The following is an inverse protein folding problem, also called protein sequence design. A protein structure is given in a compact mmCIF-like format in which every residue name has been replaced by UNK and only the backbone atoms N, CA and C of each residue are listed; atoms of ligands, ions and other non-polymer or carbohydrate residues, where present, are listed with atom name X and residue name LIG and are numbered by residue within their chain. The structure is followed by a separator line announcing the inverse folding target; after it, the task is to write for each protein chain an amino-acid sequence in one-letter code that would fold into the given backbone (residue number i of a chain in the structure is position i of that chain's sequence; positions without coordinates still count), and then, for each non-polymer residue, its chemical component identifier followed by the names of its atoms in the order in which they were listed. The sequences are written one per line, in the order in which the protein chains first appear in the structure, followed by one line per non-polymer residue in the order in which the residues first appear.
data_IF_059259914107
#
_entry.id   IF_059259914107
#
_cell.length_a   1.000
_cell.length_b   1.000
_cell.length_c   1.000
_cell.angle_alpha   90.00
_cell.angle_beta   90.00
_cell.angle_gamma   90.00
#
_symmetry.space_group_name_H-M   'P 1'
#
loop_
_entity.id
_entity.type
_entity.pdbx_description
1 polymer ?
#
# COMPACT_ATOMS: atom_id res chain seq x y z
N UNK A 1 16.74 23.24 12.60
CA UNK A 1 15.94 21.75 12.27
C UNK A 1 15.74 21.23 13.22
N UNK A 2 14.11 20.55 13.94
CA UNK A 2 13.53 19.85 15.06
C UNK A 2 13.77 18.22 14.79
N UNK A 3 14.08 17.85 15.64
CA UNK A 3 14.01 16.55 15.22
C UNK A 3 12.96 15.83 14.54
N UNK A 4 11.73 15.77 14.45
CA UNK A 4 10.81 15.99 13.71
C UNK A 4 10.75 16.51 11.91
N UNK A 5 11.44 17.51 11.81
CA UNK A 5 11.98 18.06 10.51
C UNK A 5 12.79 17.07 9.90
N UNK A 6 14.10 16.73 10.78
CA UNK A 6 15.16 15.53 10.07
C UNK A 6 14.51 14.23 9.80
N UNK A 7 13.83 13.60 10.63
CA UNK A 7 12.93 12.20 10.51
C UNK A 7 11.59 12.57 9.12
N UNK A 8 11.09 13.31 9.07
CA UNK A 8 9.92 13.47 8.22
C UNK A 8 10.62 13.50 7.06
N UNK A 9 11.64 14.44 6.69
CA UNK A 9 12.62 14.56 5.46
C UNK A 9 12.69 13.37 5.10
N UNK A 10 13.49 12.47 5.57
CA UNK A 10 13.85 10.81 5.02
C UNK A 10 12.73 10.05 4.86
N UNK A 11 11.37 9.94 5.66
CA UNK A 11 10.33 9.43 4.93
C UNK A 11 9.59 9.94 3.97
N UNK A 12 9.63 11.04 3.88
CA UNK A 12 8.97 11.73 2.55
C UNK A 12 10.03 11.74 1.69
N UNK A 13 11.46 11.34 1.34
CA UNK A 13 12.38 11.26 0.64
C UNK A 13 11.39 9.76 0.05
N UNK A 14 11.62 8.64 0.75
CA UNK A 14 11.10 6.86 0.42
C UNK A 14 10.16 6.96 0.01
N UNK A 15 8.82 8.02 0.65
CA UNK A 15 7.50 8.28 -0.25
C UNK A 15 7.55 8.65 -1.45
N UNK A 16 8.37 9.48 -1.91
CA UNK A 16 8.08 10.45 -2.96
C UNK A 16 8.96 9.46 -3.95
N UNK A 17 10.09 8.75 -3.58
CA UNK A 17 10.77 7.54 -4.62
C UNK A 17 9.49 6.37 -4.88
N UNK A 18 8.51 6.16 -4.28
CA UNK A 18 7.77 4.94 -4.17
C UNK A 18 6.52 5.84 -5.10
N UNK A 19 6.08 7.26 -4.86
CA UNK A 19 5.04 7.33 -5.59
C UNK A 19 5.95 8.20 -7.38
N UNK A 20 6.89 8.46 -6.91
CA UNK A 20 7.82 8.35 -8.58
C UNK A 20 7.63 7.08 -9.46
N UNK A 21 8.08 6.14 -8.24
CA UNK A 21 7.48 4.60 -9.26
C UNK A 21 6.71 4.38 -9.94
N UNK A 22 5.51 4.56 -8.92
CA UNK A 22 4.23 4.48 -9.58
C UNK A 22 3.58 5.32 -10.75
N UNK A 23 3.95 6.27 -10.75
CA UNK A 23 3.35 7.44 -11.86
C UNK A 23 4.41 7.13 -12.90
N UNK A 24 5.55 6.81 -13.13
CA UNK A 24 6.78 6.37 -14.05
C UNK A 24 5.89 4.85 -14.26
N UNK A 25 5.62 3.82 -14.17
CA UNK A 25 4.91 2.63 -14.21
C UNK A 25 3.31 3.11 -15.11
N UNK A 26 3.03 4.11 -14.31
CA UNK A 26 1.38 4.15 -15.01
C UNK A 26 1.66 4.70 -16.66
N UNK A 27 3.00 5.69 -16.39
CA UNK A 27 3.14 6.46 -17.86
C UNK A 27 3.51 5.79 -19.05
N UNK A 28 4.69 4.69 -18.55
CA UNK A 28 4.75 3.44 -19.19
C UNK A 28 3.46 2.71 -20.22
N UNK A 29 2.76 2.04 -19.32
CA UNK A 29 1.82 1.69 -19.24
C UNK A 29 0.90 2.27 -20.10
N UNK A 30 1.07 3.22 -20.13
CA UNK A 30 -0.12 4.40 -21.28
C UNK A 30 0.46 4.62 -22.05
N UNK A 31 1.75 4.60 -22.51
CA UNK A 31 2.40 4.67 -23.86
C UNK A 31 2.80 3.22 -24.47
N UNK A 32 2.32 2.03 -23.69
CA UNK A 32 2.57 1.01 -24.44
C UNK A 32 1.93 0.19 -25.02
N UNK A 33 0.81 0.42 -23.84
CA UNK A 33 -0.51 -0.69 -23.75
C UNK A 33 -1.74 -0.11 -24.36
N UNK A 34 -1.94 -0.90 -24.91
CA UNK A 34 -3.47 -0.97 -26.12
C UNK A 34 -3.90 -0.85 -24.62
N UNK A 35 -5.50 -0.17 -25.02
CA UNK A 35 -6.49 0.26 -23.90
C UNK A 35 -6.99 -1.17 -23.97
N UNK A 36 -7.47 -1.75 -25.04
CA UNK A 36 -8.37 -3.18 -24.72
C UNK A 36 -7.37 -4.33 -24.26
N UNK A 37 -6.22 -4.27 -23.53
CA UNK A 37 -5.21 -5.23 -23.17
C UNK A 37 -5.19 -4.52 -21.54
N UNK A 38 -6.00 -3.74 -20.76
CA UNK A 38 -5.78 -3.19 -19.58
C UNK A 38 -6.72 -4.31 -18.71
N UNK A 39 -6.20 -4.95 -17.47
CA UNK A 39 -6.77 -5.57 -16.91
C UNK A 39 -7.09 -5.23 -15.59
N UNK A 40 -8.78 -5.18 -14.76
CA UNK A 40 -9.32 -4.18 -14.19
C UNK A 40 -8.96 -4.33 -12.91
N UNK A 41 -8.99 -5.61 -12.82
CA UNK A 41 -8.07 -5.91 -10.88
C UNK A 41 -6.79 -5.52 -10.95
N UNK A 42 -5.82 -4.99 -12.17
CA UNK A 42 -4.88 -4.56 -12.03
C UNK A 42 -4.38 -3.25 -11.63
N UNK A 43 -5.35 -2.50 -12.57
CA UNK A 43 -5.81 -1.04 -12.27
C UNK A 43 -6.40 -0.65 -10.96
N UNK A 44 -7.31 -1.49 -10.53
CA UNK A 44 -7.94 -0.61 -9.32
C UNK A 44 -6.87 -0.85 -8.08
N UNK A 45 -5.54 -2.02 -7.87
CA UNK A 45 -4.59 -2.56 -7.52
C UNK A 45 -3.61 -1.09 -7.68
N UNK A 46 -3.61 -0.80 -8.70
CA UNK A 46 -2.48 0.52 -8.60
C UNK A 46 -2.91 1.73 -8.35
N UNK A 47 -4.08 1.94 -8.35
CA UNK A 47 -5.31 2.98 -7.60
C UNK A 47 -5.50 3.02 -6.34
N UNK A 48 -5.05 1.70 -5.69
CA UNK A 48 -5.19 1.65 -3.85
C UNK A 48 -3.95 1.55 -3.40
N UNK A 49 -3.09 0.96 -3.97
CA UNK A 49 -1.45 1.38 -3.28
C UNK A 49 -1.69 3.04 -3.46
N UNK A 50 -1.05 3.33 -4.60
CA UNK A 50 -1.75 4.99 -4.79
C UNK A 50 -2.37 5.60 -3.68
N UNK A 51 -3.63 5.55 -3.50
CA UNK A 51 -4.15 5.85 -2.57
C UNK A 51 -3.32 5.63 -1.16
N UNK A 52 -2.91 4.28 -0.85
CA UNK A 52 -2.54 4.34 0.76
C UNK A 52 -0.74 5.00 0.98
N UNK A 53 -0.30 5.30 -0.46
CA UNK A 53 0.96 6.34 0.08
C UNK A 53 0.67 7.66 0.40
N UNK A 54 -0.82 8.27 -0.27
CA UNK A 54 -1.37 9.62 0.47
C UNK A 54 -1.82 9.31 1.52
N UNK A 55 -2.22 8.53 1.89
CA UNK A 55 -3.03 7.90 3.26
C UNK A 55 -1.42 8.17 4.24
N UNK A 56 -0.40 7.18 4.24
CA UNK A 56 0.93 7.34 4.80
C UNK A 56 1.60 8.50 4.83
N UNK A 57 1.57 9.37 3.82
CA UNK A 57 1.96 10.81 4.05
C UNK A 57 1.35 11.45 4.87
N UNK A 58 -0.09 11.12 4.90
CA UNK A 58 -0.62 12.42 5.60
C UNK A 58 -1.06 11.89 7.07
N UNK A 59 -1.05 10.42 7.44
CA UNK A 59 -0.79 9.88 9.12
C UNK A 59 0.69 10.51 9.08
N UNK A 60 1.84 9.96 8.42
CA UNK A 60 3.25 10.67 9.15
C UNK A 60 2.97 12.14 10.04
N UNK A 61 2.31 13.03 9.75
CA UNK A 61 2.01 14.30 10.44
C UNK A 61 2.19 13.98 11.83
N UNK A 62 1.27 13.40 12.07
CA UNK A 62 1.50 12.41 13.43
C UNK A 62 2.72 12.61 14.31
N UNK A 63 3.33 12.20 13.76
CA UNK A 63 4.83 12.11 14.82
C UNK A 63 5.65 13.30 15.16
N UNK A 64 4.96 14.37 15.05
CA UNK A 64 5.41 15.68 15.12
C UNK A 64 4.45 15.82 17.10
N UNK A 65 3.91 14.99 17.45
CA UNK A 65 3.57 15.29 18.60
C UNK A 65 5.05 13.98 19.15
N UNK A 66 5.43 13.13 18.98
CA UNK A 66 6.87 12.68 19.47
C UNK A 66 7.72 13.46 19.75
N UNK A 67 7.98 13.87 21.12
CA UNK A 67 8.83 14.48 22.12
C UNK A 67 10.13 14.01 22.00
N UNK A 68 10.15 12.11 22.14
CA UNK A 68 11.55 12.46 22.09
C UNK A 68 12.02 11.02 21.17
N UNK A 69 12.72 11.23 19.97
CA UNK A 69 13.35 10.40 19.09
C UNK A 69 14.49 9.53 20.04
N UNK A 70 14.17 8.66 19.04
CA UNK A 70 15.74 7.79 19.77
C UNK A 70 15.93 6.93 18.15
N UNK A 71 17.26 6.66 18.03
CA UNK A 71 16.84 5.93 16.59
C UNK A 71 16.36 4.09 16.38
N UNK A 72 16.21 3.77 17.56
CA UNK A 72 15.29 2.42 17.78
C UNK A 72 13.73 3.04 16.97
N UNK A 73 13.08 3.76 17.84
CA UNK A 73 11.98 4.09 16.94
C UNK A 73 11.91 4.82 15.45
N UNK A 74 12.99 5.36 15.38
CA UNK A 74 13.14 6.06 14.12
C UNK A 74 13.12 4.74 13.16
N UNK A 75 14.24 3.99 12.94
CA UNK A 75 14.52 2.94 12.59
C UNK A 75 12.81 1.41 12.41
N UNK A 76 12.40 1.70 13.73
CA UNK A 76 11.21 1.18 13.98
C UNK A 76 9.61 1.70 12.53
N UNK A 77 9.49 3.04 12.67
CA UNK A 77 8.95 3.63 11.70
C UNK A 77 9.47 3.08 10.37
N UNK A 78 10.45 3.66 10.09
CA UNK A 78 11.26 3.63 8.22
C UNK A 78 10.93 2.15 8.05
N UNK A 79 10.66 1.37 8.92
CA UNK A 79 10.06 0.12 8.34
C UNK A 79 8.99 -0.04 7.09
N UNK A 80 8.15 0.55 7.44
CA UNK A 80 6.87 0.76 6.91
C UNK A 80 6.86 1.63 5.34
N UNK A 81 7.39 2.62 5.11
CA UNK A 81 7.85 3.40 4.19
C UNK A 81 8.71 2.60 3.09
N UNK A 82 9.72 1.89 3.94
CA UNK A 82 10.44 1.19 2.83
C UNK A 82 9.71 -0.09 2.53
N UNK A 83 8.84 -0.67 3.39
CA UNK A 83 8.11 -1.56 2.87
C UNK A 83 7.21 -1.27 1.62
N UNK A 84 6.27 -0.20 1.70
CA UNK A 84 5.53 0.57 0.56
C UNK A 84 6.55 0.49 -0.71
N UNK A 85 7.56 1.09 -0.62
CA UNK A 85 9.09 1.56 -1.57
C UNK A 85 8.93 0.09 -2.69
N UNK A 86 8.82 -0.85 -1.84
CA UNK A 86 9.03 -2.68 -2.51
C UNK A 86 7.31 -2.62 -3.42
N UNK A 87 6.78 -2.44 -2.56
CA UNK A 87 4.96 -2.71 -2.81
C UNK A 87 5.16 -2.17 -4.80
N UNK A 88 5.62 -0.75 -4.37
CA UNK A 88 5.50 -0.17 -5.79
C UNK A 88 5.88 -0.71 -6.96
N UNK A 89 7.18 -1.08 -6.63
CA UNK A 89 8.00 -1.91 -7.10
C UNK A 89 7.53 -2.98 -8.04
N UNK A 90 7.17 -3.78 -6.79
CA UNK A 90 5.98 -5.25 -7.04
C UNK A 90 4.67 -4.93 -8.02
N UNK A 91 4.65 -3.70 -8.23
CA UNK A 91 3.55 -3.36 -8.71
C UNK A 91 3.29 -3.64 -10.93
N UNK A 92 4.98 -2.96 -11.21
CA UNK A 92 5.15 -3.04 -12.37
C UNK A 92 6.08 -4.15 -12.86
N UNK A 93 6.08 -4.47 -13.86
CA UNK A 93 7.44 -5.37 -14.53
C UNK A 93 8.63 -4.55 -15.11
N UNK A 94 9.80 -5.94 -13.86
CA UNK A 94 11.22 -5.02 -14.19
C UNK A 94 11.48 -5.44 -15.71
N UNK A 95 11.89 -4.18 -16.42
CA UNK A 95 12.20 -4.08 -17.79
C UNK A 95 11.77 -4.20 -18.70
N UNK A 96 11.77 -4.20 -19.99
CA UNK A 96 11.28 -4.43 -21.22
C UNK A 96 10.51 -5.56 -21.74
N UNK A 97 9.98 -6.47 -21.16
CA UNK A 97 9.52 -7.81 -21.67
C UNK A 97 7.95 -7.39 -22.34
N UNK A 98 8.41 -6.92 -23.19
CA UNK A 98 7.05 -6.51 -24.29
C UNK A 98 6.11 -7.46 -24.57
N UNK A 99 6.48 -9.04 -23.92
CA UNK A 99 5.26 -10.22 -24.24
C UNK A 99 4.22 -10.31 -23.25
N UNK A 100 4.52 -9.67 -22.02
CA UNK A 100 3.32 -9.96 -21.23
C UNK A 100 1.53 -8.83 -21.65
N UNK A 101 0.76 -9.57 -21.58
CA UNK A 101 -0.32 -8.82 -21.49
C UNK A 101 -0.28 -8.49 -20.08
N UNK A 102 -1.31 -7.21 -19.77
CA UNK A 102 -1.59 -7.29 -18.19
C UNK A 102 -1.99 -7.82 -16.83
N UNK A 103 -3.31 -8.96 -18.02
CA UNK A 103 -3.76 -9.94 -17.12
C UNK A 103 -2.40 -10.51 -16.58
N UNK A 104 -2.07 -11.27 -17.57
CA UNK A 104 -0.97 -12.60 -17.56
C UNK A 104 0.18 -11.36 -16.30
N UNK A 105 0.80 -10.56 -16.62
CA UNK A 105 1.45 -10.62 -15.65
C UNK A 105 1.21 -9.86 -13.73
N UNK A 106 -0.30 -9.72 -13.85
CA UNK A 106 -1.46 -9.57 -12.68
C UNK A 106 -1.38 -11.07 -12.05
N UNK A 107 -1.39 -11.91 -13.16
CA UNK A 107 -2.13 -13.39 -12.31
C UNK A 107 -1.01 -13.68 -12.27
N UNK A 108 0.14 -13.64 -12.96
CA UNK A 108 1.76 -14.42 -12.47
C UNK A 108 2.49 -13.45 -10.83
N UNK A 109 2.45 -12.34 -10.66
CA UNK A 109 2.59 -11.46 -10.05
C UNK A 109 1.62 -11.47 -8.53
N UNK A 110 0.26 -11.17 -8.73
CA UNK A 110 -0.68 -11.16 -7.67
C UNK A 110 -0.02 -11.77 -6.02
N UNK A 111 0.38 -12.95 -6.16
CA UNK A 111 0.73 -13.81 -4.57
C UNK A 111 1.67 -12.99 -4.31
N UNK A 112 2.90 -12.07 -4.75
CA UNK A 112 3.95 -11.28 -4.14
C UNK A 112 3.38 -10.01 -3.97
N UNK A 113 2.52 -9.33 -4.46
CA UNK A 113 2.15 -8.09 -4.43
C UNK A 113 0.73 -7.87 -2.85
N UNK A 114 0.29 -9.38 -2.79
CA UNK A 114 -0.67 -9.46 -1.40
C UNK A 114 0.06 -10.25 -0.73
N UNK A 115 1.23 -10.63 -0.60
CA UNK A 115 1.95 -11.20 0.61
C UNK A 115 2.67 -9.78 0.98
N UNK A 116 3.06 -9.05 0.04
CA UNK A 116 3.47 -7.44 0.37
C UNK A 116 2.46 -6.80 1.26
N UNK A 117 1.39 -6.74 0.77
CA UNK A 117 0.34 -6.01 1.47
C UNK A 117 0.08 -6.32 2.91
N UNK A 118 -0.05 -8.25 3.10
CA UNK A 118 0.17 -8.56 4.27
C UNK A 118 0.78 -8.10 5.10
N UNK A 119 2.04 -7.95 4.40
CA UNK A 119 3.31 -7.92 5.72
C UNK A 119 3.07 -6.35 6.06
N UNK A 120 2.89 -5.33 4.86
CA UNK A 120 2.27 -3.95 5.51
C UNK A 120 1.14 -3.48 6.68
N UNK A 121 -0.08 -4.70 6.24
CA UNK A 121 -1.29 -4.42 6.99
C UNK A 121 -0.55 -5.03 8.56
N UNK A 122 0.06 -5.90 8.61
CA UNK A 122 0.08 -6.17 10.06
C UNK A 122 1.21 -5.67 10.87
N UNK A 123 2.15 -4.47 10.17
CA UNK A 123 3.19 -3.31 10.20
C UNK A 123 2.37 -2.31 10.69
N UNK A 124 1.23 -2.00 10.23
CA UNK A 124 -0.05 -0.77 10.36
C UNK A 124 -0.75 -1.45 12.04
N UNK A 125 -1.19 -2.47 11.99
CA UNK A 125 -1.23 -3.42 13.14
C UNK A 125 -0.72 -2.94 14.17
N UNK A 126 0.73 -3.57 14.45
CA UNK A 126 1.71 -3.55 15.32
C UNK A 126 1.91 -2.10 15.46
N UNK A 127 2.07 -1.11 14.75
CA UNK A 127 2.12 0.41 14.80
C UNK A 127 1.40 1.13 15.66
N UNK A 128 -0.44 0.48 15.09
CA UNK A 128 -1.20 1.21 16.09
C UNK A 128 -1.75 0.72 17.23
N UNK A 129 -1.30 -0.83 17.86
CA UNK A 129 -1.82 -1.37 18.89
C UNK A 129 -0.26 -1.00 19.88
N UNK A 130 0.90 -0.76 19.60
CA UNK A 130 1.85 -0.87 20.30
C UNK A 130 2.24 0.61 20.59
N UNK A 131 2.40 1.33 19.08
CA UNK A 131 2.82 3.01 19.71
C UNK A 131 1.96 3.79 19.64
N UNK A 132 0.45 4.08 19.02
CA UNK A 132 -0.49 4.73 18.76
C UNK A 132 -1.34 3.95 20.07
N UNK A 133 -1.30 2.88 20.97
CA UNK A 133 -2.38 2.89 21.74
C UNK A 133 -3.92 2.33 21.43
N UNK A 134 -4.20 2.27 20.22
CA UNK A 134 -5.38 2.55 19.97
C UNK A 134 -5.95 0.72 19.55
N UNK A 135 -7.66 1.08 20.36
CA UNK A 135 -8.34 0.14 20.41
C UNK A 135 -8.33 -0.92 19.48
N UNK A 136 -8.24 -2.45 19.92
CA UNK A 136 -8.56 -3.82 19.06
C UNK A 136 -9.52 -3.17 18.08
N UNK A 137 -10.77 -2.89 18.30
CA UNK A 137 -11.87 -2.64 17.79
C UNK A 137 -11.97 -1.55 16.51
N UNK A 138 -10.82 -0.79 16.28
CA UNK A 138 -10.27 -0.20 15.32
C UNK A 138 -9.67 -0.88 14.47
N UNK A 139 -9.14 -2.13 14.77
CA UNK A 139 -8.48 -3.06 13.74
C UNK A 139 -9.10 -3.90 13.06
N UNK A 140 -10.52 -3.80 13.03
CA UNK A 140 -11.45 -4.44 12.09
C UNK A 140 -11.56 -4.70 10.76
N UNK A 141 -10.81 -3.63 10.28
CA UNK A 141 -10.81 -3.32 8.67
C UNK A 141 -9.69 -4.04 8.23
N UNK A 142 -8.60 -3.95 8.87
CA UNK A 142 -7.42 -4.38 8.62
C UNK A 142 -7.12 -6.13 8.95
N UNK A 143 -8.06 -7.01 10.06
CA UNK A 143 -8.37 -7.70 10.20
C UNK A 143 -8.97 -8.74 8.88
N UNK A 144 -9.92 -7.79 8.28
CA UNK A 144 -10.75 -7.97 7.06
C UNK A 144 -9.86 -8.54 5.88
N UNK A 145 -8.66 -7.69 5.93
CA UNK A 145 -7.91 -7.57 4.83
C UNK A 145 -7.11 -8.63 4.59
N UNK A 146 -6.53 -8.77 6.26
CA UNK A 146 -5.67 -10.15 6.25
C UNK A 146 -6.40 -11.66 5.65
N UNK A 147 -7.84 -11.45 6.41
CA UNK A 147 -8.51 -12.78 5.82
C UNK A 147 -7.96 -12.74 4.43
N UNK A 148 -9.09 -11.87 3.53
CA UNK A 148 -9.50 -11.93 1.94
C UNK A 148 -8.12 -12.16 1.57
N UNK A 149 -6.81 -11.33 1.87
CA UNK A 149 -5.80 -11.46 0.49
C UNK A 149 -5.17 -12.94 1.54
N UNK A 150 -5.05 -13.72 2.53
CA UNK A 150 -4.98 -14.90 2.95
C UNK A 150 -6.03 -15.76 2.11
N UNK A 151 -7.07 -15.79 2.07
CA UNK A 151 -7.79 -16.76 1.48
C UNK A 151 -7.52 -16.66 0.15
N UNK A 152 -7.46 -15.49 -1.03
CA UNK A 152 -6.98 -15.52 -1.92
C UNK A 152 -5.50 -16.29 -2.67
N UNK A 153 -4.97 -16.27 -1.62
CA UNK A 153 -3.39 -17.04 -1.84
C UNK A 153 -3.17 -18.27 -1.80
N UNK A 154 -4.37 -18.65 -0.74
CA UNK A 154 -4.27 -20.03 0.26
C UNK A 154 -5.11 -20.90 -1.31
N UNK A 155 -6.04 -20.40 -1.85
CA UNK A 155 -7.33 -21.06 -3.27
C UNK A 155 -6.49 -20.86 -4.21
N UNK A 156 -5.68 -20.37 -4.53
CA UNK A 156 -4.80 -19.89 -5.64
C UNK A 156 -6.07 -19.52 -7.21
N UNK A 157 -6.88 -18.88 -6.51
CA UNK A 157 -8.02 -18.78 -7.67
C UNK A 157 -7.20 -17.64 -8.54
N UNK A 158 -7.80 -18.16 -9.87
CA UNK A 158 -7.66 -17.02 -11.74
C UNK A 158 -8.68 -16.73 -12.06
N UNK A 159 -10.34 -16.68 -11.44
CA UNK A 159 -11.30 -16.29 -12.06
C UNK A 159 -11.57 -14.78 -11.57
N UNK A 160 -11.40 -14.04 -12.84
CA UNK A 160 -10.76 -12.35 -13.08
C UNK A 160 -12.43 -11.74 -12.40
N UNK A 161 -13.14 -12.33 -12.16
CA UNK A 161 -14.55 -11.46 -11.51
C UNK A 161 -14.21 -11.28 -9.79
N UNK A 162 -13.54 -12.81 -9.56
CA UNK A 162 -13.20 -12.77 -8.04
C UNK A 162 -12.01 -11.69 -7.38
N UNK A 163 -11.04 -11.54 -8.52
CA UNK A 163 -10.31 -10.47 -8.63
C UNK A 163 -10.64 -9.10 -8.35
N UNK A 164 -11.56 -8.54 -9.43
CA UNK A 164 -12.03 -7.55 -9.38
C UNK A 164 -13.37 -7.10 -8.06
N UNK A 165 -13.80 -8.10 -7.57
CA UNK A 165 -14.76 -7.99 -6.25
C UNK A 165 -13.49 -7.62 -5.28
N UNK A 166 -12.67 -8.81 -4.76
CA UNK A 166 -11.68 -8.76 -3.79
C UNK A 166 -10.98 -7.06 -3.84
N UNK A 167 -10.71 -6.70 -5.53
CA UNK A 167 -9.73 -5.19 -5.20
C UNK A 167 -10.67 -4.25 -5.26
N UNK A 168 -12.40 -4.45 -5.74
CA UNK A 168 -13.14 -3.22 -5.75
C UNK A 168 -13.48 -3.07 -4.22
N UNK A 169 -13.62 -4.58 -3.14
CA UNK A 169 -13.94 -4.03 -1.79
C UNK A 169 -12.64 -3.55 -0.92
N UNK A 170 -11.50 -4.37 -0.90
CA UNK A 170 -10.46 -4.10 -0.57
C UNK A 170 -10.36 -1.99 -0.84
N UNK A 171 -10.43 -1.06 -1.74
CA UNK A 171 -10.53 -0.07 -2.08
C UNK A 171 -11.93 0.82 -1.48
N UNK A 172 -13.07 0.14 -0.82
CA UNK A 172 -13.95 0.41 -0.02
C UNK A 172 -13.52 0.44 1.38
N UNK A 173 -13.14 -0.50 1.50
CA UNK A 173 -12.51 -0.63 3.08
C UNK A 173 -11.54 0.42 3.41
N UNK A 174 -10.66 1.14 2.49
CA UNK A 174 -9.32 1.87 2.15
C UNK A 174 -10.15 3.00 2.41
N UNK A 175 -11.48 3.66 1.47
CA UNK A 175 -11.67 4.83 1.43
C UNK A 175 -12.70 4.90 2.71
N UNK A 176 -13.38 3.58 3.33
CA UNK A 176 -14.09 3.98 4.99
C UNK A 176 -13.09 4.34 5.81
N UNK A 177 -11.63 3.57 5.52
CA UNK A 177 -11.10 3.79 7.13
C UNK A 177 -10.65 5.76 6.53
N UNK A 178 -10.38 6.16 5.54
CA UNK A 178 -10.07 7.41 4.80
C UNK A 178 -10.90 8.38 5.69
N UNK A 179 -12.47 8.06 5.01
CA UNK A 179 -13.25 8.73 5.98
C UNK A 179 -13.59 8.62 7.65
N UNK A 180 -13.27 8.00 7.98
CA UNK A 180 -13.24 7.65 9.53
C UNK A 180 -12.26 8.36 10.64
N UNK A 181 -11.22 8.51 9.41
CA UNK A 181 -9.86 9.20 9.81
C UNK A 181 -9.68 10.43 10.29
N UNK A 182 -10.72 10.83 9.62
CA UNK A 182 -10.88 12.65 8.98
C UNK A 182 -11.74 13.12 10.47
N UNK A 183 -12.25 12.39 11.07
CA UNK A 183 -13.61 12.69 12.29
C UNK A 183 -12.97 12.55 13.33
N UNK A 184 -11.43 12.22 13.37
CA UNK A 184 -10.97 12.08 15.01
C UNK A 184 -9.66 13.50 15.05
N UNK A 185 -9.25 13.94 14.57
CA UNK A 185 -8.49 15.13 14.70
C UNK A 185 -9.10 16.34 14.61
N UNK A 186 -9.40 16.53 15.23
CA UNK A 186 -9.83 18.22 16.29
C UNK A 186 -9.21 18.30 17.69
#
# INVERSE_FOLDING_TARGET
MTAFEYVIVLISIILGLGITTILTGVAEMIKHTRLSALYAPYIIWIALVFVIYIQEWWVTYELKAVQTWTLHKFLAILIYPISLYILAHLLFPTGVSREFTSREFYLHNYPKLFIAVIILDIQSIIHNLAFSGLALQTQIPHLAVLIILSTMITTKTKKTWVHTAVALVLLVILVISLAIEKRVIY
#
